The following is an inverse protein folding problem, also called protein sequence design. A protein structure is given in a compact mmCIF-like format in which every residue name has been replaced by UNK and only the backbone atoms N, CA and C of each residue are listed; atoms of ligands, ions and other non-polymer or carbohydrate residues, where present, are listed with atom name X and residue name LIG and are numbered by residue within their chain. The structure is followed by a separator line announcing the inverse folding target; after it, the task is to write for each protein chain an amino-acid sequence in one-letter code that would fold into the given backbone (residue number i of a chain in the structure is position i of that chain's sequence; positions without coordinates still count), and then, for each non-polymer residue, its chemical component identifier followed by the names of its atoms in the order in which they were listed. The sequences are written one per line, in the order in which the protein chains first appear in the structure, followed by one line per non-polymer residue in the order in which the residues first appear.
data_IF_305933776683
#
_entry.id   IF_305933776683
#
_cell.length_a   1.000
_cell.length_b   1.000
_cell.length_c   1.000
_cell.angle_alpha   90.00
_cell.angle_beta   90.00
_cell.angle_gamma   90.00
#
_symmetry.space_group_name_H-M   'P 1'
#
loop_
_entity.id
_entity.type
_entity.pdbx_description
1 polymer ?
#
# COMPACT_ATOMS: atom_id res chain seq x y z
N UNK A 1 -17.27 32.58 -44.48
CA UNK A 1 -16.56 31.38 -44.18
C UNK A 1 -14.85 32.31 -43.96
N UNK A 2 -14.80 32.27 -42.37
CA UNK A 2 -13.51 32.87 -41.30
C UNK A 2 -13.43 32.57 -40.38
N UNK A 3 -14.86 32.25 -39.80
CA UNK A 3 -15.08 31.89 -37.76
C UNK A 3 -14.64 30.56 -37.70
N UNK A 4 -14.49 30.39 -38.54
CA UNK A 4 -14.56 28.05 -37.96
C UNK A 4 -13.24 27.79 -38.00
N UNK A 5 -12.50 28.85 -37.87
CA UNK A 5 -10.90 28.26 -37.45
C UNK A 5 -10.32 28.76 -35.92
N UNK A 6 -11.02 29.07 -35.39
CA UNK A 6 -10.68 29.26 -33.97
C UNK A 6 -11.41 27.96 -32.65
N UNK A 7 -12.13 27.71 -33.24
CA UNK A 7 -12.73 26.44 -32.32
C UNK A 7 -11.87 24.57 -31.69
N UNK A 8 -10.78 24.69 -33.04
CA UNK A 8 -10.03 23.32 -33.24
C UNK A 8 -8.93 23.55 -32.40
N UNK A 9 -8.40 24.28 -31.88
CA UNK A 9 -7.47 24.88 -31.05
C UNK A 9 -7.57 24.59 -29.52
N UNK A 10 -8.87 25.16 -29.00
CA UNK A 10 -9.01 25.31 -27.66
C UNK A 10 -9.32 24.18 -27.14
N UNK A 11 -9.62 22.90 -27.16
CA UNK A 11 -10.40 21.57 -27.07
C UNK A 11 -9.05 20.38 -26.88
N UNK A 12 -7.65 20.79 -27.15
CA UNK A 12 -6.78 19.98 -26.67
C UNK A 12 -5.90 19.61 -25.69
N UNK A 13 -6.16 20.97 -24.77
CA UNK A 13 -5.46 21.45 -23.79
C UNK A 13 -6.32 20.92 -22.35
N UNK A 14 -7.48 20.87 -22.71
CA UNK A 14 -8.37 20.48 -21.46
C UNK A 14 -8.98 19.32 -20.78
N UNK A 15 -8.59 18.01 -21.07
CA UNK A 15 -8.51 16.58 -21.00
C UNK A 15 -7.44 16.29 -20.19
N UNK A 16 -6.25 17.00 -20.38
CA UNK A 16 -4.70 16.28 -19.91
C UNK A 16 -4.58 16.51 -18.46
N UNK A 17 -5.02 16.90 -18.08
CA UNK A 17 -5.07 17.23 -16.70
C UNK A 17 -6.17 16.13 -15.48
N UNK A 18 -6.66 15.58 -15.97
CA UNK A 18 -7.80 14.61 -15.37
C UNK A 18 -7.12 13.68 -14.56
N UNK A 19 -5.91 13.44 -14.82
CA UNK A 19 -5.06 12.01 -14.38
C UNK A 19 -4.12 12.32 -12.85
N UNK A 20 -4.12 13.21 -12.22
CA UNK A 20 -3.42 13.55 -10.81
C UNK A 20 -4.54 13.42 -9.97
N UNK A 21 -5.08 12.34 -9.32
CA UNK A 21 -6.03 12.26 -8.32
C UNK A 21 -6.39 11.00 -7.15
N UNK A 22 -5.56 9.91 -7.96
CA UNK A 22 -5.91 8.97 -7.08
C UNK A 22 -4.88 8.71 -6.57
N UNK A 23 -4.50 9.17 -5.75
CA UNK A 23 -3.61 8.37 -4.44
C UNK A 23 -4.51 7.53 -3.86
N UNK A 24 -4.33 6.01 -4.45
CA UNK A 24 -5.02 4.90 -3.86
C UNK A 24 -4.07 4.84 -1.94
N UNK A 25 -5.00 5.24 -1.16
CA UNK A 25 -4.67 4.44 0.26
C UNK A 25 -4.39 3.03 0.01
N UNK A 26 -2.50 2.71 -0.32
CA UNK A 26 -2.38 1.21 -0.40
C UNK A 26 -2.64 1.19 1.52
N UNK A 27 -4.47 0.86 1.44
CA UNK A 27 -4.15 -0.04 2.54
C UNK A 27 -3.49 -1.25 2.66
N UNK A 28 -3.03 -1.33 4.10
CA UNK A 28 -1.92 -2.47 4.38
C UNK A 28 -2.41 -3.70 3.49
N UNK A 29 -1.18 -4.27 3.17
CA UNK A 29 -1.84 -5.84 2.18
C UNK A 29 -1.96 -7.24 2.88
N UNK A 30 -1.06 -7.17 4.37
CA UNK A 30 -0.93 -8.18 4.68
C UNK A 30 -0.26 -8.12 6.10
N UNK A 31 -0.07 -9.42 7.19
CA UNK A 31 0.49 -8.98 8.53
C UNK A 31 1.63 -10.39 8.23
N UNK A 32 2.63 -10.17 8.86
CA UNK A 32 3.18 -11.23 9.20
C UNK A 32 3.22 -11.64 10.71
N UNK A 33 2.49 -12.81 10.94
CA UNK A 33 2.97 -13.67 11.98
C UNK A 33 4.18 -13.63 12.73
N UNK A 34 4.09 -13.23 14.20
CA UNK A 34 5.26 -13.39 14.66
C UNK A 34 5.85 -14.70 15.60
N UNK A 35 5.95 -15.86 14.81
CA UNK A 35 6.78 -16.78 15.80
C UNK A 35 7.87 -16.28 16.77
N UNK A 36 7.35 -17.07 18.41
CA UNK A 36 7.93 -16.61 19.17
C UNK A 36 7.06 -15.67 20.39
N UNK A 37 5.90 -15.29 19.52
CA UNK A 37 5.08 -14.30 20.59
C UNK A 37 4.11 -14.26 20.15
N UNK A 38 3.16 -15.40 20.97
CA UNK A 38 1.45 -15.47 20.47
C UNK A 38 0.76 -14.35 20.41
N UNK A 39 -0.05 -13.73 19.65
CA UNK A 39 -0.99 -12.72 19.33
C UNK A 39 0.68 -11.56 19.04
N UNK A 40 0.89 -11.77 18.35
CA UNK A 40 2.07 -10.56 17.76
C UNK A 40 2.32 -10.94 16.51
N UNK A 41 2.23 -8.94 15.72
CA UNK A 41 1.93 -9.41 14.11
C UNK A 41 2.92 -7.99 13.81
N UNK A 42 3.42 -8.02 12.43
CA UNK A 42 3.95 -6.64 11.69
C UNK A 42 3.29 -6.42 10.59
N UNK A 43 2.49 -5.35 10.32
CA UNK A 43 1.47 -5.30 8.99
C UNK A 43 2.97 -4.90 7.84
N UNK A 44 2.17 -5.01 7.04
CA UNK A 44 3.63 -5.18 5.26
C UNK A 44 2.18 -4.47 4.39
N UNK A 45 3.06 -3.72 3.00
CA UNK A 45 2.22 -3.28 2.20
C UNK A 45 2.79 -3.96 0.92
N UNK A 46 2.07 -4.36 -0.01
CA UNK A 46 2.51 -5.08 -1.11
C UNK A 46 3.01 -6.38 -0.87
N UNK A 47 3.66 -6.89 -2.03
CA UNK A 47 3.78 -8.41 -1.65
C UNK A 47 4.37 -8.55 -0.49
N UNK A 48 4.86 -9.95 -0.30
CA UNK A 48 5.36 -10.45 0.44
C UNK A 48 7.32 -10.54 0.18
N UNK A 49 8.20 -9.60 0.80
CA UNK A 49 9.70 -10.25 0.02
C UNK A 49 10.32 -10.50 1.14
N UNK A 50 11.75 -11.27 0.92
CA UNK A 50 12.59 -11.10 2.07
C UNK A 50 12.92 -9.97 2.57
N UNK A 51 13.23 -8.82 2.03
CA UNK A 51 13.62 -8.02 2.65
C UNK A 51 12.53 -7.52 3.60
N UNK A 52 11.44 -7.86 3.41
CA UNK A 52 10.32 -7.34 4.48
C UNK A 52 10.30 -7.94 5.21
N UNK A 53 10.34 -9.59 5.34
CA UNK A 53 10.60 -10.29 6.22
C UNK A 53 12.29 -10.19 7.37
N UNK A 54 12.80 -9.03 6.49
CA UNK A 54 14.19 -9.36 7.60
C UNK A 54 14.21 -7.90 8.04
N UNK A 55 13.54 -6.66 7.65
CA UNK A 55 12.77 -5.36 8.30
C UNK A 55 11.51 -6.30 9.34
N UNK A 56 10.90 -6.84 9.37
CA UNK A 56 10.13 -7.41 10.28
C UNK A 56 11.13 -7.98 11.44
N UNK A 57 12.22 -9.35 11.15
CA UNK A 57 12.84 -9.42 12.00
C UNK A 57 13.33 -8.58 13.02
N UNK A 58 13.79 -7.18 12.36
CA UNK A 58 14.48 -6.17 13.23
C UNK A 58 13.74 -5.40 14.00
N UNK A 59 12.49 -5.58 13.85
CA UNK A 59 11.26 -5.41 15.17
C UNK A 59 10.89 -6.37 15.72
N UNK A 60 11.53 -7.32 15.85
CA UNK A 60 11.56 -8.16 17.09
C UNK A 60 10.51 -9.46 16.24
N UNK A 61 10.12 -9.30 15.17
CA UNK A 61 9.20 -10.33 14.89
C UNK A 61 9.92 -11.44 14.04
N UNK A 62 9.91 -12.83 14.42
CA UNK A 62 10.75 -13.82 13.67
C UNK A 62 9.02 -14.19 12.41
N UNK A 63 8.96 -14.22 11.24
CA UNK A 63 8.26 -14.60 10.06
C UNK A 63 7.86 -15.66 10.72
N UNK A 64 6.81 -16.58 10.81
CA UNK A 64 5.99 -18.14 10.91
C UNK A 64 5.30 -17.90 9.80
N UNK A 65 4.39 -17.07 9.46
CA UNK A 65 3.61 -16.88 8.17
C UNK A 65 2.96 -16.05 7.80
N UNK A 66 1.88 -15.72 7.19
CA UNK A 66 1.11 -14.28 6.23
C UNK A 66 0.04 -14.47 6.52
N UNK A 67 -0.67 -13.47 6.94
CA UNK A 67 -2.26 -12.97 7.03
C UNK A 67 -2.65 -12.25 6.35
N UNK A 68 -4.07 -12.05 5.71
CA UNK A 68 -4.65 -10.93 4.94
C UNK A 68 -4.46 -9.89 5.61
N UNK A 69 -5.33 -10.23 7.61
CA UNK A 69 -6.29 -9.70 8.16
C UNK A 69 -5.06 -9.57 9.40
N UNK A 70 -5.05 -8.15 10.22
CA UNK A 70 -4.16 -7.47 10.96
C UNK A 70 -4.99 -7.36 12.43
N UNK A 71 -6.18 -7.63 12.15
CA UNK A 71 -7.21 -6.52 13.08
C UNK A 71 -8.42 -7.52 13.96
N UNK A 72 -7.56 -8.76 14.21
CA UNK A 72 -7.96 -9.32 15.24
C UNK A 72 -8.53 -9.08 16.75
N UNK A 73 -9.28 -8.92 17.48
CA UNK A 73 -8.85 -8.01 19.17
C UNK A 73 -8.35 -8.43 19.96
N UNK A 74 -7.04 -9.69 19.64
CA UNK A 74 -6.16 -9.58 20.41
C UNK A 74 -4.70 -9.39 19.83
N UNK A 75 -4.49 -8.58 19.18
CA UNK A 75 -3.32 -9.09 18.35
C UNK A 75 -2.16 -7.49 18.57
N UNK A 76 -1.08 -7.71 19.21
CA UNK A 76 -0.34 -6.27 19.13
C UNK A 76 0.47 -6.33 17.90
N UNK A 77 0.11 -5.43 17.42
CA UNK A 77 1.01 -4.62 16.34
C UNK A 77 2.44 -4.08 16.76
N UNK A 78 3.52 -4.72 16.29
CA UNK A 78 4.77 -4.25 16.68
C UNK A 78 5.18 -2.90 15.63
N UNK A 79 4.23 -2.85 14.56
CA UNK A 79 4.84 -1.99 13.75
C UNK A 79 4.29 -2.29 12.32
N UNK A 80 4.95 -1.44 11.25
CA UNK A 80 4.67 -1.55 9.76
C UNK A 80 5.73 -1.36 8.86
N UNK A 81 6.08 -2.82 7.76
CA UNK A 81 6.91 -2.64 6.93
C UNK A 81 7.06 -2.36 5.64
N UNK A 82 7.52 -1.29 4.75
CA UNK A 82 6.91 -0.77 3.09
C UNK A 82 8.23 -1.24 2.62
#
# INVERSE_FOLDING_TARGET
MKKIIAVSLGCMIGISMLMLGMAVSKDYTGCYICSGKSGTYVKYKGDDTFDKRKKAKALGCEVGGTSSSCDAANYTILGTVD
#
